data_IF_815472436990
#
_entry.id   IF_815472436990
#
_cell.length_a   1.000
_cell.length_b   1.000
_cell.length_c   1.000
_cell.angle_alpha   90.00
_cell.angle_beta   90.00
_cell.angle_gamma   90.00
#
_symmetry.space_group_name_H-M   'P 1'
#
loop_
_entity.id
_entity.type
_entity.pdbx_description
1 polymer ?
#
# COMPACT_ATOMS: atom_id res chain seq x y z
N UNK A 1 2.24 17.27 15.58
CA UNK A 1 1.32 16.13 15.02
C UNK A 1 1.24 16.86 13.37
N UNK A 2 1.62 16.17 12.36
CA UNK A 2 1.01 16.45 10.78
C UNK A 2 -0.21 16.42 10.66
N UNK A 3 -0.56 17.26 9.17
CA UNK A 3 -2.21 16.94 8.93
C UNK A 3 -2.31 15.47 8.81
N UNK A 4 -1.24 14.73 8.03
CA UNK A 4 -1.67 13.45 7.54
C UNK A 4 -1.92 12.55 9.08
N UNK A 5 -0.81 13.07 9.74
CA UNK A 5 -1.13 11.85 11.42
C UNK A 5 -2.90 12.41 12.09
N UNK A 6 -3.19 13.66 12.03
CA UNK A 6 -4.31 14.15 12.80
C UNK A 6 -5.65 13.21 11.71
N UNK A 7 -5.28 13.29 10.47
CA UNK A 7 -6.38 12.31 9.53
C UNK A 7 -6.69 11.28 9.82
N UNK A 8 -5.02 10.51 9.88
CA UNK A 8 -5.04 9.26 10.42
C UNK A 8 -5.68 8.79 11.74
N UNK A 9 -5.57 9.24 12.74
CA UNK A 9 -6.28 9.22 14.37
C UNK A 9 -7.67 9.20 13.71
N UNK A 10 -8.01 10.43 13.40
CA UNK A 10 -9.58 10.16 12.60
C UNK A 10 -9.80 9.16 11.92
N UNK A 11 -9.23 8.34 11.13
CA UNK A 11 -9.76 7.28 10.39
C UNK A 11 -9.87 6.22 11.19
N UNK A 12 -9.03 5.96 11.92
CA UNK A 12 -8.45 4.66 13.35
C UNK A 12 -10.04 4.99 13.80
N UNK A 13 -10.46 6.07 14.35
CA UNK A 13 -11.67 6.18 15.25
C UNK A 13 -12.79 6.43 14.58
N UNK A 14 -12.79 6.46 13.67
CA UNK A 14 -13.78 6.26 12.82
C UNK A 14 -14.19 4.48 12.36
N UNK A 15 -13.49 3.86 12.09
CA UNK A 15 -13.00 2.13 12.01
C UNK A 15 -13.50 1.99 13.00
N UNK A 16 -12.79 2.19 14.51
CA UNK A 16 -13.50 1.64 15.75
C UNK A 16 -14.82 1.79 16.20
N UNK A 17 -15.16 2.91 15.46
CA UNK A 17 -16.90 2.87 16.37
C UNK A 17 -17.75 2.42 14.77
N UNK A 18 -16.85 1.89 13.60
CA UNK A 18 -17.61 1.10 12.47
C UNK A 18 -18.50 2.08 11.51
N UNK A 19 -18.09 3.36 11.64
CA UNK A 19 -18.47 4.08 10.77
C UNK A 19 -17.71 4.38 9.34
N UNK A 20 -17.65 3.21 8.68
CA UNK A 20 -17.10 2.58 7.70
C UNK A 20 -16.65 3.60 6.36
N UNK A 21 -17.87 4.61 6.49
CA UNK A 21 -17.98 5.49 5.45
C UNK A 21 -17.48 6.65 5.59
N UNK A 22 -17.09 7.07 6.31
CA UNK A 22 -16.33 8.11 7.39
C UNK A 22 -14.70 7.83 7.13
N UNK A 23 -14.64 6.51 7.60
CA UNK A 23 -13.02 5.64 7.76
C UNK A 23 -12.46 5.65 6.27
N UNK A 24 -12.92 5.30 5.42
CA UNK A 24 -13.05 5.29 4.04
C UNK A 24 -12.17 6.65 3.09
N UNK A 25 -13.10 7.43 3.75
CA UNK A 25 -13.30 9.04 3.92
C UNK A 25 -11.68 9.80 3.73
N UNK A 26 -11.93 9.59 5.09
CA UNK A 26 -10.56 9.53 5.96
C UNK A 26 -8.92 8.88 5.43
N UNK A 27 -9.25 7.87 4.82
CA UNK A 27 -7.79 7.21 4.62
C UNK A 27 -7.86 7.95 3.34
N UNK A 28 -8.64 8.07 2.32
CA UNK A 28 -8.35 8.50 0.83
C UNK A 28 -7.93 10.04 1.14
N UNK A 29 -8.46 10.72 2.17
CA UNK A 29 -7.88 12.14 2.57
C UNK A 29 -6.57 11.68 2.67
N UNK A 30 -6.35 11.16 3.73
CA UNK A 30 -4.32 10.82 4.15
C UNK A 30 -3.75 10.49 2.92
N UNK A 31 -3.97 9.39 2.00
CA UNK A 31 -3.97 8.62 1.53
C UNK A 31 -3.08 9.96 0.58
N UNK A 32 -4.05 11.06 -0.05
CA UNK A 32 -3.73 12.22 -1.24
C UNK A 32 -3.03 12.63 -0.63
N UNK A 33 -2.92 13.25 0.97
CA UNK A 33 -2.09 13.70 1.56
C UNK A 33 -0.17 13.72 1.47
N UNK A 34 -0.42 12.00 1.48
CA UNK A 34 0.59 10.69 1.71
C UNK A 34 1.54 11.38 0.16
N UNK A 35 0.59 10.75 -0.85
CA UNK A 35 1.16 10.91 -2.36
C UNK A 35 1.73 12.14 -2.91
N UNK A 36 1.01 13.35 -2.34
CA UNK A 36 1.52 14.65 -2.38
C UNK A 36 2.98 15.31 -1.97
N UNK A 37 3.16 14.51 -1.27
CA UNK A 37 4.57 14.32 -0.72
C UNK A 37 5.53 13.62 -0.51
N UNK A 38 5.18 11.97 -1.45
CA UNK A 38 5.83 11.01 -1.46
C UNK A 38 7.05 11.47 -1.85
N UNK A 39 7.46 11.89 -3.35
CA UNK A 39 8.42 12.08 -4.01
C UNK A 39 9.71 12.83 -2.89
N UNK A 40 9.18 13.75 -2.53
CA UNK A 40 10.79 14.53 -1.82
C UNK A 40 10.72 13.81 -0.21
N UNK A 41 9.67 13.62 0.81
CA UNK A 41 10.05 12.27 1.58
C UNK A 41 10.60 11.45 1.43
N UNK A 42 10.29 10.93 0.08
CA UNK A 42 11.17 9.49 0.01
C UNK A 42 12.73 9.87 -0.42
N UNK A 43 13.10 10.93 -0.21
CA UNK A 43 14.60 11.47 -0.89
C UNK A 43 15.35 11.54 0.50
N UNK A 44 14.02 11.96 1.30
CA UNK A 44 14.66 12.16 3.09
C UNK A 44 14.72 10.62 3.94
N UNK A 45 13.32 10.02 4.09
CA UNK A 45 13.31 9.17 5.18
C UNK A 45 12.14 8.58 4.24
N UNK A 46 13.20 7.59 3.05
CA UNK A 46 12.31 6.33 1.97
C UNK A 46 11.09 5.37 2.80
N UNK A 47 11.52 5.06 4.21
CA UNK A 47 10.67 3.74 5.00
C UNK A 47 9.67 4.93 5.53
N UNK A 48 9.32 5.98 6.40
CA UNK A 48 8.18 6.81 6.24
C UNK A 48 7.53 7.07 5.35
N UNK A 49 7.97 7.40 4.45
CA UNK A 49 7.15 7.69 3.21
C UNK A 49 6.57 6.93 2.34
N UNK A 50 6.91 5.56 2.12
CA UNK A 50 6.58 4.47 1.87
C UNK A 50 5.39 3.98 2.91
N UNK A 51 5.98 4.04 3.99
CA UNK A 51 5.19 3.70 5.08
C UNK A 51 3.16 4.39 5.48
N UNK A 52 3.74 5.91 5.10
CA UNK A 52 2.54 6.72 5.15
C UNK A 52 1.46 6.23 3.82
N UNK A 53 2.36 6.06 2.67
CA UNK A 53 1.16 5.69 1.68
C UNK A 53 0.67 4.00 2.03
N UNK A 54 1.53 3.48 2.01
CA UNK A 54 0.74 2.10 2.84
C UNK A 54 -0.19 1.76 3.23
N UNK A 55 -0.28 2.49 4.97
CA UNK A 55 -0.98 2.11 5.57
C UNK A 55 -2.03 2.78 5.36
N UNK A 56 -2.48 3.76 4.55
CA UNK A 56 -3.65 4.36 4.02
C UNK A 56 -4.36 3.54 3.16
N UNK A 57 -3.25 2.50 2.22
CA UNK A 57 -4.28 1.60 1.02
C UNK A 57 -4.72 0.54 1.55
N UNK A 58 -3.59 -0.15 3.14
CA UNK A 58 -4.02 -1.45 3.85
C UNK A 58 -5.52 -1.37 4.50
N UNK A 59 -5.02 0.10 5.48
CA UNK A 59 -6.59 0.06 5.93
C UNK A 59 -8.09 0.45 5.13
N UNK A 60 -7.68 1.03 3.67
CA UNK A 60 -8.81 0.81 3.12
C UNK A 60 -9.04 -0.68 2.14
N UNK A 61 -7.97 -1.15 1.93
CA UNK A 61 -7.67 -2.62 1.94
C UNK A 61 -8.99 -3.73 2.97
N UNK A 62 -8.50 -3.28 4.60
CA UNK A 62 -9.50 -3.93 5.14
C UNK A 62 -10.67 -3.32 5.57
N UNK A 63 -10.94 -1.84 5.25
CA UNK A 63 -12.21 -1.27 5.41
C UNK A 63 -13.26 -2.36 4.03
N UNK A 64 -12.48 -2.46 2.86
CA UNK A 64 -13.17 -3.09 1.86
C UNK A 64 -13.68 -4.62 2.11
N UNK A 65 -12.90 -4.91 2.71
CA UNK A 65 -13.09 -6.46 3.10
C UNK A 65 -13.97 -6.30 4.39
N UNK A 66 -14.56 -5.61 4.72
CA UNK A 66 -15.53 -5.55 6.18
C UNK A 66 -16.94 -5.46 5.70
N UNK A 67 -16.64 -4.31 4.29
CA UNK A 67 -17.45 -4.45 3.34
C UNK A 67 -17.93 -5.82 2.44
N UNK A 68 -17.56 -6.50 2.13
CA UNK A 68 -17.35 -7.73 1.04
C UNK A 68 -17.50 -6.94 0.02
N UNK A 69 -15.95 -6.52 -0.33
CA UNK A 69 -15.96 -6.12 -1.49
C UNK A 69 -14.38 -6.25 -2.13
N UNK A 70 -14.40 -7.49 -2.18
CA UNK A 70 -12.65 -8.23 -2.51
C UNK A 70 -11.95 -7.57 -3.89
N UNK A 71 -12.84 -7.28 -5.19
CA UNK A 71 -12.44 -6.50 -5.92
C UNK A 71 -11.70 -5.39 -5.60
N UNK A 72 -12.38 -4.80 -4.29
CA UNK A 72 -11.96 -3.05 -4.18
C UNK A 72 -10.55 -3.51 -2.80
N UNK A 73 -10.54 -4.42 -2.30
CA UNK A 73 -9.89 -4.82 -1.42
C UNK A 73 -8.59 -5.15 -2.16
N UNK A 74 -8.27 -5.71 -3.47
CA UNK A 74 -7.38 -6.22 -3.99
C UNK A 74 -7.07 -4.97 -5.06
N UNK A 75 -7.67 -4.00 -5.41
CA UNK A 75 -7.34 -2.73 -6.32
C UNK A 75 -6.45 -1.91 -5.12
N UNK A 76 -6.50 -2.39 -4.17
CA UNK A 76 -6.09 -1.12 -3.24
C UNK A 76 -4.41 -1.65 -2.96
N UNK A 77 -4.39 -3.05 -2.52
CA UNK A 77 -3.11 -3.49 -2.58
C UNK A 77 -2.30 -3.47 -3.96
N UNK A 78 -3.17 -3.45 -5.21
CA UNK A 78 -2.26 -3.23 -6.25
C UNK A 78 -1.73 -1.65 -6.50
N UNK A 79 -2.85 -0.50 -6.44
CA UNK A 79 -2.54 0.81 -5.90
C UNK A 79 -0.82 0.80 -5.09
N UNK A 80 -0.72 0.24 -4.68
CA UNK A 80 -0.06 0.08 -3.49
C UNK A 80 2.07 -0.30 -4.32
N UNK A 81 1.76 -1.10 -4.74
CA UNK A 81 2.52 -1.41 -5.47
C UNK A 81 3.20 -0.66 -6.96
N UNK A 82 1.82 -0.40 -7.84
CA UNK A 82 2.10 0.74 -8.40
C UNK A 82 2.63 1.98 -7.96
N UNK A 83 2.28 2.64 -7.04
CA UNK A 83 2.99 3.54 -6.35
C UNK A 83 4.24 3.39 -5.76
N UNK A 84 4.72 2.38 -6.00
CA UNK A 84 6.23 1.99 -5.51
C UNK A 84 7.18 1.88 -7.01
N UNK A 85 6.03 1.21 -7.90
CA UNK A 85 6.72 1.10 -9.92
C UNK A 85 6.66 2.69 -10.16
N UNK A 86 6.13 3.81 -9.79
CA UNK A 86 6.14 5.45 -10.13
C UNK A 86 7.13 6.02 -9.30
N UNK A 87 8.23 5.37 -8.50
CA UNK A 87 8.74 6.16 -7.86
C UNK A 87 10.15 6.76 -8.39
N UNK A 88 10.91 7.98 -8.65
CA UNK A 88 12.11 8.12 -9.07
C UNK A 88 12.89 7.00 -9.68
N UNK A 89 13.95 7.30 -10.34
CA UNK A 89 14.93 6.71 -10.98
C UNK A 89 16.27 7.71 -10.82
N UNK A 90 17.53 7.71 -10.73
CA UNK A 90 17.92 5.97 -10.06
C UNK A 90 17.74 6.62 -8.27
N UNK A 91 17.51 5.52 -7.75
CA UNK A 91 17.37 5.28 -6.29
C UNK A 91 18.57 4.76 -5.55
N UNK A 92 18.84 5.53 -4.66
CA UNK A 92 19.71 5.32 -3.55
C UNK A 92 19.52 4.34 -2.85
N UNK A 93 20.91 3.06 -2.00
CA UNK A 93 20.76 2.46 -1.52
C UNK A 93 19.54 2.34 -0.16
N UNK A 94 19.65 3.12 0.73
CA UNK A 94 18.49 3.36 1.51
C UNK A 94 16.99 3.67 0.81
N UNK A 95 17.20 4.18 -0.49
CA UNK A 95 15.65 3.66 -1.02
C UNK A 95 14.86 2.43 -1.34
N UNK A 96 16.22 1.92 -1.86
CA UNK A 96 15.80 0.00 -2.34
C UNK A 96 15.70 -0.66 -1.01
N UNK A 97 16.37 -0.44 0.40
CA UNK A 97 16.09 -1.30 1.44
C UNK A 97 14.92 -0.92 1.89
N UNK A 98 14.42 0.35 1.79
CA UNK A 98 12.63 0.59 2.04
C UNK A 98 11.98 0.04 1.23
N UNK A 99 12.23 0.10 -0.30
CA UNK A 99 11.51 -0.71 -1.45
C UNK A 99 11.22 -1.51 -0.76
N UNK A 100 12.55 -2.63 -0.45
CA UNK A 100 12.14 -4.11 -0.60
C UNK A 100 11.39 -4.74 0.96
N UNK A 101 11.84 -3.99 1.57
CA UNK A 101 10.83 -3.84 3.01
C UNK A 101 9.48 -3.73 2.74
N UNK A 102 9.16 -2.51 2.22
CA UNK A 102 7.46 -2.32 1.56
C UNK A 102 7.14 -3.64 0.95
N UNK A 103 7.73 -4.06 -0.12
CA UNK A 103 7.34 -5.24 -0.90
C UNK A 103 6.76 -6.67 0.04
N UNK A 104 7.72 -6.91 0.80
CA UNK A 104 7.61 -7.65 1.80
C UNK A 104 6.34 -7.62 2.55
N UNK A 105 5.90 -6.60 3.19
CA UNK A 105 4.71 -6.00 3.99
C UNK A 105 3.62 -6.69 3.02
N UNK A 106 3.53 -6.12 1.29
CA UNK A 106 2.51 -6.18 -0.09
C UNK A 106 1.94 -7.42 0.54
N UNK A 107 3.51 -8.18 0.25
CA UNK A 107 3.05 -10.07 0.17
C UNK A 107 2.25 -10.37 1.37
N UNK A 108 2.54 -10.08 2.59
CA UNK A 108 2.23 -10.39 3.86
C UNK A 108 0.74 -10.00 4.03
N UNK A 109 0.24 -8.55 3.72
CA UNK A 109 -1.04 -8.10 3.84
C UNK A 109 -1.66 -9.15 2.31
N UNK A 110 -1.37 -9.49 1.38
CA UNK A 110 -2.10 -10.11 0.16
C UNK A 110 -1.59 -11.52 0.78
N UNK A 111 -1.57 -12.23 1.66
CA UNK A 111 -1.39 -13.46 2.15
C UNK A 111 -2.43 -13.49 3.01
N UNK A 112 -2.38 -12.72 4.61
CA UNK A 112 -4.10 -12.22 4.75
C UNK A 112 -5.32 -12.25 4.16
N UNK A 113 -5.59 -11.39 3.13
CA UNK A 113 -6.43 -11.02 2.30
C UNK A 113 -7.08 -12.81 1.47
N UNK A 114 -5.90 -13.64 0.80
CA UNK A 114 -5.90 -14.55 0.40
C UNK A 114 -6.66 -16.02 1.55
N UNK A 115 -6.45 -15.38 2.72
CA UNK A 115 -7.11 -15.87 3.95
C UNK A 115 -8.42 -16.17 3.91
N UNK A 116 -8.68 -14.65 3.66
CA UNK A 116 -10.19 -14.56 4.28
C UNK A 116 -10.72 -14.75 2.73
N UNK A 117 -10.45 -14.82 1.73
CA UNK A 117 -11.46 -14.63 0.54
C UNK A 117 -10.86 -16.02 -0.22
N UNK A 118 -10.55 -17.32 0.13
CA UNK A 118 -9.98 -18.47 -0.84
C UNK A 118 -10.59 -18.66 -1.60
N UNK A 119 -11.56 -18.40 -2.39
CA UNK A 119 -12.55 -19.22 -3.56
C UNK A 119 -12.70 -17.76 -4.54
N UNK A 120 -12.68 -16.32 -3.66
CA UNK A 120 -11.94 -15.21 -4.65
C UNK A 120 -11.53 -15.14 -5.71
N UNK A 121 -10.22 -16.00 -5.11
CA UNK A 121 -8.77 -15.88 -6.14
C UNK A 121 -8.64 -16.38 -7.55
N UNK A 122 -9.84 -16.89 -7.88
CA UNK A 122 -9.39 -17.88 -9.39
C UNK A 122 -9.86 -16.82 -10.37
N UNK A 123 -10.58 -15.48 -10.05
CA UNK A 123 -11.85 -15.24 -11.09
C UNK A 123 -11.27 -13.30 -11.32
N UNK A 124 -10.26 -13.12 -10.21
CA UNK A 124 -9.93 -11.84 -10.09
C UNK A 124 -8.97 -11.41 -11.16
N UNK A 125 -8.90 -10.36 -12.38
CA UNK A 125 -7.65 -10.38 -13.16
C UNK A 125 -6.24 -9.30 -12.18
N UNK A 126 -6.93 -8.98 -11.05
CA UNK A 126 -5.91 -7.85 -10.23
C UNK A 126 -5.13 -8.96 -9.24
N UNK A 127 -5.77 -10.08 -9.45
CA UNK A 127 -4.75 -10.97 -8.46
C UNK A 127 -3.84 -11.40 -8.93
N UNK A 128 -3.49 -11.94 -10.12
CA UNK A 128 -2.74 -11.89 -11.45
C UNK A 128 -1.65 -10.59 -11.59
N UNK A 129 -1.85 -9.91 -11.77
CA UNK A 129 -1.33 -8.63 -11.83
C UNK A 129 -0.55 -8.20 -10.82
N UNK A 130 -1.14 -8.65 -9.77
CA UNK A 130 0.05 -8.03 -8.14
C UNK A 130 0.86 -8.88 -8.32
N UNK A 131 0.86 -10.41 -8.39
CA UNK A 131 1.01 -11.39 -8.42
C UNK A 131 3.09 -11.26 -9.44
N UNK A 132 2.42 -10.49 -10.63
CA UNK A 132 3.29 -9.90 -11.43
C UNK A 132 4.40 -8.75 -11.56
N UNK A 133 3.53 -7.60 -10.81
CA UNK A 133 3.95 -6.60 -10.33
C UNK A 133 5.22 -7.34 -9.02
N UNK A 134 4.46 -7.63 -8.10
CA UNK A 134 5.59 -8.05 -7.32
C UNK A 134 7.10 -9.26 -7.79
N UNK A 135 6.63 -9.58 -8.69
CA UNK A 135 7.89 -10.37 -9.36
C UNK A 135 9.08 -9.78 -10.04
N UNK A 136 8.18 -8.70 -10.50
CA UNK A 136 8.90 -7.13 -12.00
C UNK A 136 9.64 -6.45 -10.40
N UNK A 137 9.46 -6.07 -9.43
CA UNK A 137 10.03 -5.44 -8.44
C UNK A 137 11.40 -6.19 -8.06
N UNK A 138 10.96 -7.33 -7.13
CA UNK A 138 12.09 -8.61 -6.82
C UNK A 138 12.99 -8.23 -7.95
N UNK A 139 13.33 -8.68 -9.43
CA UNK A 139 13.89 -8.44 -9.97
C UNK A 139 14.94 -7.77 -10.47
N UNK A 140 14.38 -6.56 -10.42
CA UNK A 140 14.62 -4.91 -10.63
C UNK A 140 15.95 -4.85 -9.54
N UNK A 141 15.32 -4.71 -8.44
CA UNK A 141 16.46 -5.31 -7.00
C UNK A 141 17.36 -6.21 -7.23
N UNK A 142 16.87 -7.21 -7.33
CA UNK A 142 18.03 -7.97 -7.86
C UNK A 142 19.51 -7.32 -8.85
N UNK A 143 19.00 -6.73 -9.78
CA UNK A 143 19.62 -6.49 -10.65
C UNK A 143 20.59 -4.99 -10.60
N UNK A 144 19.87 -4.09 -9.62
CA UNK A 144 20.67 -3.17 -8.83
C UNK A 144 21.76 -3.39 -7.61
N UNK A 145 21.65 -4.86 -7.65
CA UNK A 145 22.70 -5.60 -6.49
C UNK A 145 23.69 -5.96 -7.20
N UNK A 146 23.76 -6.64 -8.77
CA UNK A 146 25.04 -6.82 -8.66
C UNK A 146 26.12 -6.09 -9.49
N UNK A 147 25.83 -4.36 -9.37
CA UNK A 147 26.53 -3.67 -10.07
C UNK A 147 27.23 -2.69 -8.64
#
# INVERSE_FOLDING_TARGET
MSLWEITMLKATNAFSTQDYVEAKRLNKCALKIARQGLEEEFKVDPEAALASVMVCLFNLSDIAIYQQQPQQACEYLLQTVTDIQNLPTPISQLQQHAILRSVQQIRMEWQRFNQHYPHHFMALDNSQQLQHHLWQIDNQLHALRAH
#
